data_IF_969609495229
#
_entry.id   IF_969609495229
#
_cell.length_a   1.000
_cell.length_b   1.000
_cell.length_c   1.000
_cell.angle_alpha   90.00
_cell.angle_beta   90.00
_cell.angle_gamma   90.00
#
_symmetry.space_group_name_H-M   'P 1'
#
loop_
_entity.id
_entity.type
_entity.pdbx_description
1 polymer ?
#
# COMPACT_ATOMS: atom_id res chain seq x y z
N UNK A 1 -7.84 -9.31 7.95
CA UNK A 1 -6.84 -8.68 7.18
C UNK A 1 -6.06 -9.87 8.55
N UNK A 2 -5.01 -10.10 8.00
CA UNK A 2 -3.78 -11.04 8.98
C UNK A 2 -2.43 -9.51 9.28
N UNK A 3 -2.59 -9.50 10.30
CA UNK A 3 -1.51 -8.84 11.04
C UNK A 3 -0.81 -9.04 11.57
N UNK A 4 0.84 -9.22 11.44
CA UNK A 4 1.42 -9.76 12.49
C UNK A 4 2.55 -8.84 12.71
N UNK A 5 3.11 -9.11 13.96
CA UNK A 5 4.58 -8.40 14.45
C UNK A 5 5.73 -8.93 13.68
N UNK A 6 6.85 -8.39 13.54
CA UNK A 6 7.76 -8.44 12.95
C UNK A 6 8.64 -9.05 14.19
N UNK A 7 9.18 -10.09 14.36
CA UNK A 7 9.89 -10.14 15.02
C UNK A 7 11.29 -10.28 14.42
N UNK A 8 11.97 -9.72 15.14
CA UNK A 8 13.70 -9.66 14.60
C UNK A 8 14.06 -10.88 14.71
N UNK A 9 14.80 -11.69 14.11
CA UNK A 9 15.28 -13.07 13.64
C UNK A 9 16.74 -12.99 13.37
N UNK A 10 17.15 -14.08 14.23
CA UNK A 10 18.66 -14.10 13.78
C UNK A 10 19.16 -14.20 12.73
N UNK A 11 18.51 -14.63 11.53
CA UNK A 11 18.80 -13.88 10.03
C UNK A 11 19.32 -12.88 9.50
N UNK A 12 19.41 -12.03 10.52
CA UNK A 12 19.14 -10.41 10.47
C UNK A 12 19.90 -9.61 11.78
N UNK A 13 21.04 -10.04 11.58
CA UNK A 13 22.06 -9.50 13.16
C UNK A 13 21.93 -7.81 13.15
N UNK A 14 21.75 -7.25 11.57
CA UNK A 14 21.82 -5.91 11.39
C UNK A 14 20.99 -5.13 12.12
N UNK A 15 19.47 -5.98 12.24
CA UNK A 15 18.25 -5.56 12.63
C UNK A 15 18.66 -5.19 14.53
N UNK A 16 18.99 -5.94 15.14
CA UNK A 16 19.59 -6.26 16.66
C UNK A 16 20.18 -5.25 16.73
N UNK A 17 21.43 -4.77 15.86
CA UNK A 17 22.50 -4.20 16.31
C UNK A 17 21.99 -2.23 15.99
N UNK A 18 21.07 -2.39 15.14
CA UNK A 18 20.08 -0.96 14.60
C UNK A 18 19.57 -0.64 16.08
N UNK A 19 18.46 -1.73 16.82
CA UNK A 19 18.14 -1.45 17.75
C UNK A 19 19.07 -0.99 18.97
N UNK A 20 20.42 -2.09 19.44
CA UNK A 20 21.02 -1.69 19.95
C UNK A 20 21.54 0.07 20.10
N UNK A 21 21.69 0.34 19.21
CA UNK A 21 22.62 1.15 18.49
C UNK A 21 21.44 2.76 18.93
N UNK A 22 20.05 2.55 18.39
CA UNK A 22 19.03 3.37 18.84
C UNK A 22 19.24 3.83 20.17
N UNK A 23 19.20 2.28 21.28
CA UNK A 23 18.98 2.46 22.37
C UNK A 23 20.35 3.52 23.05
N UNK A 24 21.29 2.97 22.58
CA UNK A 24 22.73 3.53 23.00
C UNK A 24 23.11 4.87 22.58
N UNK A 25 22.74 5.46 21.64
CA UNK A 25 22.04 7.09 21.54
C UNK A 25 20.95 7.53 22.11
N UNK A 26 20.50 6.79 23.16
CA UNK A 26 19.30 7.46 24.44
C UNK A 26 17.74 7.42 23.74
N UNK A 27 17.53 7.21 22.20
CA UNK A 27 16.24 6.57 21.80
C UNK A 27 15.57 5.52 22.79
N UNK A 28 14.48 5.85 22.91
CA UNK A 28 13.80 4.60 23.56
C UNK A 28 13.11 3.69 22.29
N UNK A 29 12.94 2.20 23.14
CA UNK A 29 12.50 1.39 22.09
C UNK A 29 10.99 1.13 22.05
N UNK A 30 10.03 0.98 21.46
CA UNK A 30 8.83 0.81 21.30
C UNK A 30 8.53 -0.50 20.85
N UNK A 31 7.47 -1.44 21.73
CA UNK A 31 6.85 -2.97 21.22
C UNK A 31 5.78 -2.92 19.98
N UNK A 32 5.57 -1.88 20.27
CA UNK A 32 4.26 -1.21 19.04
C UNK A 32 3.87 0.02 18.56
N UNK A 33 4.67 0.01 16.84
CA UNK A 33 4.67 1.54 16.73
C UNK A 33 3.05 1.62 16.18
N UNK A 34 1.92 1.01 16.77
CA UNK A 34 0.39 1.77 16.52
C UNK A 34 -0.06 1.82 18.03
N UNK A 35 0.85 2.05 19.12
CA UNK A 35 0.16 2.31 20.26
C UNK A 35 0.51 3.37 21.11
N UNK A 36 0.25 3.30 22.16
CA UNK A 36 0.14 4.60 22.98
C UNK A 36 1.18 5.60 22.69
N UNK A 37 1.92 5.27 22.68
CA UNK A 37 3.75 5.55 22.07
C UNK A 37 4.24 5.42 21.38
N UNK A 38 4.62 6.32 20.15
CA UNK A 38 5.27 6.04 18.99
C UNK A 38 6.46 6.64 19.10
N UNK A 39 6.90 7.30 19.78
CA UNK A 39 8.56 8.09 19.84
C UNK A 39 9.41 6.64 20.72
N UNK A 40 10.49 6.86 19.30
CA UNK A 40 11.66 5.67 19.45
C UNK A 40 11.98 5.00 18.03
N UNK A 41 12.06 3.65 18.31
CA UNK A 41 12.85 2.78 17.69
C UNK A 41 12.08 1.64 17.73
N UNK A 42 11.69 0.65 16.95
CA UNK A 42 10.97 -0.81 16.98
C UNK A 42 10.55 -1.71 15.84
N UNK A 43 10.09 -2.57 15.79
CA UNK A 43 9.54 -3.42 14.52
C UNK A 43 8.09 -3.01 14.15
N UNK A 44 8.42 -2.90 13.11
CA UNK A 44 6.79 -2.20 12.39
C UNK A 44 6.24 -3.83 12.23
N UNK A 45 5.09 -3.41 12.31
CA UNK A 45 3.37 -4.79 11.83
C UNK A 45 3.96 -4.91 10.88
N UNK A 46 3.14 -6.00 10.23
CA UNK A 46 3.32 -6.31 8.35
C UNK A 46 1.98 -7.25 8.04
N UNK A 47 1.52 -6.85 7.05
CA UNK A 47 0.52 -7.78 6.58
C UNK A 47 1.34 -9.44 5.77
N UNK A 48 2.08 -9.48 6.52
CA UNK A 48 2.67 -11.23 6.18
C UNK A 48 2.00 -12.41 6.72
N UNK A 49 1.26 -13.15 5.99
CA UNK A 49 0.94 -14.56 6.48
C UNK A 49 1.87 -16.02 6.16
N UNK A 50 2.05 -17.24 6.92
CA UNK A 50 2.57 -17.95 6.17
C UNK A 50 3.67 -17.58 4.84
N UNK A 51 4.59 -17.02 5.66
CA UNK A 51 5.54 -16.07 4.22
C UNK A 51 5.09 -16.06 3.08
N UNK A 52 3.95 -15.18 2.92
CA UNK A 52 3.64 -14.86 1.86
C UNK A 52 2.92 -13.56 2.60
N UNK A 53 3.04 -12.35 1.28
CA UNK A 53 2.54 -11.00 1.31
C UNK A 53 0.86 -11.38 1.17
N UNK A 54 0.22 -10.61 2.60
CA UNK A 54 -1.34 -10.87 2.77
C UNK A 54 -2.18 -9.36 2.63
N UNK A 55 -2.20 -9.12 0.85
CA UNK A 55 -2.56 -7.99 0.79
C UNK A 55 -4.20 -8.57 0.46
N UNK A 56 -4.94 -6.78 0.38
CA UNK A 56 -6.45 -7.03 0.39
C UNK A 56 -7.21 -8.19 -0.36
N UNK A 57 -6.71 -8.85 -1.37
CA UNK A 57 -7.45 -10.06 -2.31
C UNK A 57 -7.44 -11.14 -1.93
N UNK A 58 -6.06 -11.05 -1.60
CA UNK A 58 -6.29 -12.34 -0.35
C UNK A 58 -6.88 -12.36 1.03
N UNK A 59 -6.84 -11.11 1.93
CA UNK A 59 -7.61 -10.74 3.29
C UNK A 59 -9.05 -11.32 2.86
N UNK A 60 -9.37 -10.31 1.96
CA UNK A 60 -10.94 -10.45 1.86
C UNK A 60 -11.68 -10.97 0.50
N UNK A 61 -10.65 -11.19 -0.74
CA UNK A 61 -11.78 -11.44 -1.20
C UNK A 61 -11.78 -13.09 -1.91
N UNK A 62 -10.83 -13.65 -1.69
CA UNK A 62 -10.48 -14.94 -2.27
C UNK A 62 -11.38 -15.77 -0.77
N UNK A 63 -11.64 -15.36 0.35
CA UNK A 63 -12.50 -16.15 1.40
C UNK A 63 -14.31 -16.30 0.82
N UNK A 64 -14.21 -14.45 0.14
CA UNK A 64 -16.01 -14.24 -0.53
C UNK A 64 -15.85 -14.53 -2.10
N UNK A 65 -15.11 -15.25 -3.06
CA UNK A 65 -14.72 -15.29 -4.51
C UNK A 65 -16.01 -15.80 -4.85
N UNK A 66 -16.17 -17.13 -3.93
CA UNK A 66 -17.19 -18.43 -4.51
C UNK A 66 -18.95 -17.78 -4.16
N UNK A 67 -18.65 -16.69 -3.50
CA UNK A 67 -20.08 -16.38 -3.45
C UNK A 67 -20.97 -15.85 -4.32
N UNK A 68 -22.35 -16.66 -4.38
CA UNK A 68 -23.11 -16.76 -5.52
C UNK A 68 -23.61 -15.37 -5.59
N UNK A 69 -23.37 -13.94 -4.75
CA UNK A 69 -23.59 -12.67 -4.45
C UNK A 69 -22.98 -11.55 -5.27
N UNK A 70 -21.49 -12.14 -5.52
CA UNK A 70 -20.39 -11.91 -5.73
C UNK A 70 -19.92 -12.15 -7.29
N UNK A 71 -19.55 -10.82 -7.86
CA UNK A 71 -19.44 -11.32 -9.41
C UNK A 71 -17.98 -10.22 -9.67
N UNK A 72 -16.90 -10.74 -9.84
CA UNK A 72 -15.45 -10.23 -10.67
C UNK A 72 -15.08 -10.10 -11.74
N UNK A 73 -15.02 -9.20 -12.21
CA UNK A 73 -14.68 -8.70 -14.11
C UNK A 73 -13.38 -8.26 -13.58
N UNK A 74 -12.28 -9.37 -14.10
CA UNK A 74 -10.93 -8.60 -14.43
C UNK A 74 -11.29 -8.44 -16.33
N UNK A 75 -9.75 -7.57 -16.50
CA UNK A 75 -9.50 -6.89 -17.62
C UNK A 75 -10.48 -5.83 -17.75
N UNK A 76 -11.36 -4.97 -17.37
CA UNK A 76 -12.49 -4.21 -17.36
C UNK A 76 -11.56 -2.75 -16.75
N UNK A 77 -11.80 -2.21 -17.76
CA UNK A 77 -11.37 -0.55 -17.28
C UNK A 77 -12.23 0.72 -17.22
N UNK A 78 -12.93 0.90 -15.98
CA UNK A 78 -14.20 1.48 -15.68
C UNK A 78 -13.89 3.18 -16.72
N UNK A 79 -14.77 3.34 -17.50
CA UNK A 79 -14.58 4.67 -18.42
C UNK A 79 -15.13 5.95 -17.80
N UNK A 80 -16.79 5.46 -17.02
CA UNK A 80 -16.99 6.70 -16.44
C UNK A 80 -18.18 6.03 -15.83
N UNK A 81 -18.73 7.00 -14.69
CA UNK A 81 -19.92 6.39 -13.88
C UNK A 81 -21.29 7.18 -14.84
N UNK A 82 -22.50 6.58 -15.12
CA UNK A 82 -23.25 6.67 -15.77
C UNK A 82 -24.49 7.66 -14.48
N UNK A 83 -24.78 8.62 -14.85
CA UNK A 83 -25.64 9.67 -14.15
C UNK A 83 -27.14 9.55 -14.66
N UNK A 84 -28.01 9.64 -13.67
CA UNK A 84 -29.40 10.06 -13.82
C UNK A 84 -29.78 11.08 -12.83
N UNK A 85 -30.10 12.06 -13.41
CA UNK A 85 -30.51 13.60 -12.30
C UNK A 85 -29.77 13.65 -11.55
N UNK A 86 -28.37 13.64 -11.48
CA UNK A 86 -26.95 13.48 -10.59
C UNK A 86 -27.34 12.16 -9.77
N UNK A 87 -27.87 11.37 -10.01
CA UNK A 87 -27.98 10.04 -9.13
C UNK A 87 -27.18 9.02 -9.91
N UNK A 88 -25.89 8.13 -9.34
CA UNK A 88 -25.17 7.35 -10.24
C UNK A 88 -25.89 6.16 -10.25
N UNK A 89 -26.11 5.49 -11.53
CA UNK A 89 -27.08 4.60 -11.67
C UNK A 89 -26.38 3.36 -12.49
N UNK A 90 -24.80 3.69 -12.22
CA UNK A 90 -23.86 2.46 -13.17
C UNK A 90 -22.85 3.23 -13.43
N UNK A 91 -22.14 2.35 -14.60
CA UNK A 91 -20.76 2.35 -14.80
C UNK A 91 -20.90 1.60 -16.32
N UNK A 92 -19.68 2.49 -17.34
CA UNK A 92 -19.61 2.33 -18.81
C UNK A 92 -18.03 1.85 -18.47
N UNK A 93 -18.18 0.62 -19.03
CA UNK A 93 -16.61 -0.47 -19.17
C UNK A 93 -15.85 -0.28 -20.00
N UNK A 94 -14.64 -0.24 -20.35
CA UNK A 94 -14.13 -1.27 -21.33
C UNK A 94 -13.83 -2.87 -20.79
N UNK A 95 -14.28 -3.68 -21.47
CA UNK A 95 -14.00 -4.81 -20.79
C UNK A 95 -13.87 -5.94 -22.01
N UNK A 96 -13.05 -6.68 -22.28
CA UNK A 96 -12.42 -7.46 -23.25
C UNK A 96 -12.68 -6.67 -24.51
N UNK A 97 -11.79 -5.44 -24.72
CA UNK A 97 -11.77 -4.67 -25.78
C UNK A 97 -13.52 -4.14 -26.44
N UNK A 98 -14.86 -4.64 -25.50
CA UNK A 98 -16.09 -3.93 -25.77
C UNK A 98 -16.55 -3.03 -24.61
N UNK A 99 -17.09 -2.22 -25.29
CA UNK A 99 -17.65 -1.04 -24.18
C UNK A 99 -19.19 -1.80 -23.78
N UNK A 100 -19.07 -2.01 -22.31
CA UNK A 100 -20.30 -2.40 -21.69
C UNK A 100 -21.13 -1.76 -20.57
N UNK A 101 -21.91 -1.98 -20.03
CA UNK A 101 -22.78 -0.78 -19.29
C UNK A 101 -22.98 -1.63 -17.87
N UNK A 102 -22.72 -1.65 -17.18
CA UNK A 102 -23.46 -2.12 -15.91
C UNK A 102 -24.18 -1.20 -14.69
N UNK A 103 -25.36 -1.55 -14.17
CA UNK A 103 -26.42 -0.82 -13.56
C UNK A 103 -26.39 -1.53 -11.90
N UNK A 104 -26.36 -0.20 -11.14
CA UNK A 104 -26.85 -0.51 -10.00
C UNK A 104 -28.03 0.41 -9.48
N UNK A 105 -28.49 -1.29 -8.66
CA UNK A 105 -30.01 -0.92 -7.95
C UNK A 105 -30.13 -0.45 -7.01
N UNK A 106 -28.58 0.10 -6.63
CA UNK A 106 -28.52 1.03 -4.82
C UNK A 106 -27.52 1.77 -5.04
N UNK A 107 -26.51 1.85 -5.20
CA UNK A 107 -25.04 2.34 -5.11
C UNK A 107 -24.06 2.15 -6.29
N UNK A 108 -23.46 2.89 -6.02
CA UNK A 108 -21.84 2.66 -7.36
C UNK A 108 -20.65 3.10 -6.09
N UNK A 109 -19.75 2.25 -6.00
CA UNK A 109 -18.97 2.61 -5.22
C UNK A 109 -17.46 2.54 -5.66
N UNK A 110 -16.98 4.02 -5.90
CA UNK A 110 -15.56 3.99 -6.06
C UNK A 110 -14.62 3.88 -5.34
N UNK A 111 -13.63 3.08 -5.69
CA UNK A 111 -12.51 2.80 -4.74
C UNK A 111 -11.36 2.80 -5.60
N UNK A 112 -11.19 3.12 -6.91
CA UNK A 112 -9.86 3.02 -7.79
C UNK A 112 -8.48 3.85 -7.61
N UNK A 113 -8.41 3.95 -6.33
CA UNK A 113 -6.76 4.92 -6.11
C UNK A 113 -7.21 6.47 -5.92
N UNK A 114 -6.00 7.02 -5.47
CA UNK A 114 -5.70 8.24 -5.60
C UNK A 114 -5.64 8.96 -6.97
N UNK A 115 -5.28 8.44 -8.10
CA UNK A 115 -5.53 8.66 -9.08
C UNK A 115 -6.61 8.57 -10.31
N UNK A 116 -6.70 7.00 -10.26
CA UNK A 116 -8.21 6.73 -10.57
C UNK A 116 -9.91 7.40 -10.39
N UNK A 117 -10.03 7.47 -8.94
CA UNK A 117 -11.11 7.77 -8.50
C UNK A 117 -11.03 9.08 -9.33
N UNK A 118 -10.20 10.37 -8.68
CA UNK A 118 -10.74 11.64 -9.20
C UNK A 118 -10.95 11.52 -11.36
N UNK A 119 -9.82 10.46 -11.85
CA UNK A 119 -10.11 10.94 -12.97
C UNK A 119 -11.39 10.23 -13.88
N UNK A 120 -11.95 8.95 -13.12
CA UNK A 120 -12.85 8.82 -13.34
C UNK A 120 -14.36 9.54 -12.91
N UNK A 121 -14.40 10.56 -11.92
CA UNK A 121 -14.61 11.74 -11.71
C UNK A 121 -14.70 12.26 -12.28
N UNK A 122 -13.79 13.00 -13.05
CA UNK A 122 -13.78 13.77 -13.90
C UNK A 122 -14.33 13.63 -15.59
N UNK A 123 -13.95 12.05 -15.71
CA UNK A 123 -14.51 11.65 -17.27
C UNK A 123 -16.14 11.27 -16.96
N UNK A 124 -16.43 11.66 -15.47
CA UNK A 124 -18.12 11.64 -15.95
C UNK A 124 -18.87 12.37 -15.29
N UNK A 125 -17.88 13.62 -15.72
CA UNK A 125 -18.34 15.45 -15.91
C UNK A 125 -18.36 16.04 -13.99
N UNK A 126 -17.65 15.19 -13.17
CA UNK A 126 -17.26 15.71 -11.77
C UNK A 126 -15.93 16.39 -11.55
N UNK A 127 -15.67 17.31 -11.90
CA UNK A 127 -14.95 18.34 -11.53
C UNK A 127 -14.44 20.19 -11.38
N UNK A 128 -13.42 20.14 -11.72
CA UNK A 128 -13.49 21.74 -11.84
C UNK A 128 -14.23 22.01 -13.42
N UNK A 129 -14.70 23.35 -13.30
CA UNK A 129 -15.96 23.13 -14.48
C UNK A 129 -15.17 23.93 -15.84
N UNK A 130 -14.43 25.05 -15.58
CA UNK A 130 -13.49 25.65 -16.84
C UNK A 130 -12.45 24.44 -17.22
N UNK A 131 -11.75 23.47 -16.44
CA UNK A 131 -10.85 22.35 -17.09
C UNK A 131 -11.62 21.11 -17.83
N UNK A 132 -12.70 20.85 -17.24
CA UNK A 132 -13.36 19.70 -18.02
C UNK A 132 -13.75 20.43 -19.25
N UNK A 133 -14.54 21.43 -19.63
CA UNK A 133 -14.85 22.60 -20.78
C UNK A 133 -13.87 22.27 -21.83
N UNK A 134 -12.52 22.60 -21.04
CA UNK A 134 -11.21 22.87 -22.48
C UNK A 134 -11.12 21.68 -22.10
N UNK A 135 -11.35 20.44 -22.33
CA UNK A 135 -11.54 18.94 -22.75
C UNK A 135 -12.40 18.07 -23.28
N UNK A 136 -13.57 19.50 -23.87
CA UNK A 136 -14.65 18.94 -24.07
C UNK A 136 -15.39 17.57 -23.35
N UNK A 137 -15.40 17.90 -22.12
CA UNK A 137 -16.08 17.11 -20.89
C UNK A 137 -17.18 17.64 -20.66
N UNK A 138 -18.89 17.43 -20.76
CA UNK A 138 -20.48 17.82 -20.04
C UNK A 138 -19.76 17.76 -19.05
N UNK A 139 -19.91 19.01 -18.23
CA UNK A 139 -19.87 19.39 -16.98
C UNK A 139 -21.13 18.85 -16.00
N UNK A 140 -21.12 18.13 -15.32
CA UNK A 140 -22.80 17.48 -14.47
C UNK A 140 -22.49 18.16 -13.13
N UNK A 141 -21.05 18.43 -12.47
CA UNK A 141 -21.37 19.21 -11.22
C UNK A 141 -19.73 19.62 -10.80
N UNK A 142 -19.77 21.02 -10.91
CA UNK A 142 -18.69 21.69 -10.48
C UNK A 142 -17.84 21.44 -9.49
N UNK A 143 -17.45 20.54 -9.13
CA UNK A 143 -16.37 20.36 -7.84
C UNK A 143 -15.18 20.66 -8.01
N UNK A 144 -14.55 22.01 -7.74
CA UNK A 144 -12.96 22.11 -8.04
C UNK A 144 -12.10 21.03 -7.26
N UNK A 145 -12.52 20.69 -5.90
CA UNK A 145 -11.21 19.92 -5.31
C UNK A 145 -10.69 18.20 -5.84
N UNK A 146 -11.44 17.87 -6.96
CA UNK A 146 -11.58 16.92 -7.48
C UNK A 146 -10.42 16.61 -8.20
N UNK A 147 -8.97 15.70 -7.98
CA UNK A 147 -8.17 16.08 -8.70
C UNK A 147 -7.03 16.56 -8.15
N UNK A 148 -7.27 17.77 -7.10
CA UNK A 148 -6.25 18.37 -6.62
C UNK A 148 -5.97 17.73 -5.28
N UNK A 149 -4.81 18.66 -4.72
CA UNK A 149 -4.10 18.73 -3.79
C UNK A 149 -3.13 16.95 -3.46
N UNK A 150 -3.23 16.24 -4.31
CA UNK A 150 -2.47 14.85 -4.17
C UNK A 150 -1.02 15.51 -3.45
N UNK A 151 -1.14 13.98 -2.62
CA UNK A 151 0.46 14.14 -1.74
C UNK A 151 0.91 12.57 -1.88
N UNK A 152 2.05 12.65 -1.74
CA UNK A 152 2.72 11.68 -1.65
C UNK A 152 4.12 11.55 -0.35
N UNK A 153 4.38 10.44 -0.18
CA UNK A 153 5.53 10.93 1.11
C UNK A 153 6.88 11.03 0.54
N UNK A 154 7.58 12.11 1.20
CA UNK A 154 8.87 12.82 0.90
C UNK A 154 9.98 12.08 1.83
N UNK A 155 10.38 11.28 0.63
CA UNK A 155 11.58 9.81 1.11
C UNK A 155 12.99 10.45 0.80
N UNK A 156 14.00 10.49 1.83
CA UNK A 156 15.58 10.49 1.70
C UNK A 156 16.18 9.00 1.92
N UNK A 157 17.08 9.03 0.84
CA UNK A 157 17.87 7.37 0.41
C UNK A 157 19.28 7.73 1.63
N UNK A 158 19.76 7.23 1.93
CA UNK A 158 20.89 6.91 2.87
C UNK A 158 21.15 5.63 2.69
N UNK A 159 22.20 5.36 1.98
CA UNK A 159 22.81 4.24 1.79
C UNK A 159 24.17 4.00 2.41
N UNK A 160 24.41 2.49 3.37
CA UNK A 160 25.84 2.92 3.45
C UNK A 160 26.35 1.18 2.99
N UNK A 161 27.64 0.99 2.75
CA UNK A 161 27.93 -0.42 2.51
C UNK A 161 28.22 -1.00 3.75
N UNK A 162 27.26 -2.26 4.12
CA UNK A 162 28.63 -3.35 5.17
C UNK A 162 29.68 -3.60 4.85
N UNK A 163 30.75 -4.02 5.48
CA UNK A 163 31.68 -4.54 5.52
C UNK A 163 31.69 -6.24 6.05
N UNK A 164 30.03 -6.69 6.53
CA UNK A 164 30.10 -7.88 6.67
C UNK A 164 29.01 -7.87 5.24
N UNK A 165 28.89 -9.39 5.34
CA UNK A 165 27.77 -9.86 3.90
C UNK A 165 26.54 -10.51 4.68
N UNK A 166 25.80 -9.22 5.60
CA UNK A 166 24.61 -9.26 6.78
C UNK A 166 23.54 -8.69 6.09
N UNK A 167 23.64 -7.75 4.69
CA UNK A 167 22.46 -7.34 4.18
C UNK A 167 21.88 -8.06 3.25
N UNK A 168 20.67 -7.49 2.65
CA UNK A 168 19.70 -8.00 1.39
C UNK A 168 20.46 -8.11 0.23
N UNK A 169 21.44 -7.36 0.08
CA UNK A 169 22.21 -7.48 -1.36
C UNK A 169 23.14 -8.99 -1.49
N UNK A 170 23.36 -9.28 -0.40
CA UNK A 170 24.13 -10.53 -0.94
C UNK A 170 22.93 -11.54 -1.55
N UNK A 171 21.49 -11.54 -1.52
CA UNK A 171 20.97 -12.03 -2.13
C UNK A 171 19.98 -11.99 -3.48
N UNK A 172 20.69 -10.59 -4.11
CA UNK A 172 20.75 -10.04 -5.11
C UNK A 172 21.62 -10.59 -5.98
N UNK A 173 23.25 -10.44 -5.49
CA UNK A 173 23.89 -10.98 -6.47
C UNK A 173 24.40 -12.69 -6.22
N UNK A 174 24.51 -13.03 -5.68
CA UNK A 174 24.73 -14.84 -5.31
C UNK A 174 23.47 -15.16 -6.04
N UNK A 175 23.30 -15.92 -7.28
CA UNK A 175 22.62 -16.92 -7.65
C UNK A 175 22.34 -17.74 -6.63
N UNK A 176 23.75 -18.86 -6.01
CA UNK A 176 23.54 -19.84 -5.59
C UNK A 176 22.68 -19.51 -3.97
N UNK A 177 22.86 -18.25 -3.37
CA UNK A 177 22.13 -17.78 -2.49
C UNK A 177 20.37 -17.52 -2.83
N UNK A 178 20.04 -17.04 -3.55
CA UNK A 178 19.14 -16.90 -4.49
C UNK A 178 18.09 -18.63 -4.25
N UNK A 179 18.93 -19.37 -5.02
CA UNK A 179 18.29 -20.68 -4.94
C UNK A 179 17.80 -21.44 -4.00
N UNK A 180 18.87 -21.17 -2.78
CA UNK A 180 18.72 -21.80 -1.44
C UNK A 180 17.57 -21.02 -0.88
N UNK A 181 17.38 -19.46 -0.85
CA UNK A 181 16.59 -19.01 0.28
C UNK A 181 15.00 -19.69 -0.78
N UNK A 182 15.21 -19.35 -2.13
CA UNK A 182 14.28 -19.76 -2.92
C UNK A 182 13.46 -20.73 -2.36
N UNK A 183 14.16 -21.92 -2.41
CA UNK A 183 13.82 -23.40 -1.88
C UNK A 183 13.44 -23.49 -0.02
N UNK A 184 14.07 -22.75 0.73
CA UNK A 184 13.62 -22.65 2.00
C UNK A 184 12.32 -22.08 1.99
N UNK A 185 11.99 -20.93 1.03
CA UNK A 185 10.50 -20.30 1.10
C UNK A 185 9.74 -21.26 0.41
N UNK A 186 9.69 -21.58 -0.65
CA UNK A 186 9.18 -22.86 -1.24
C UNK A 186 8.71 -23.89 -0.83
N UNK A 187 9.30 -24.68 0.33
CA UNK A 187 8.92 -25.98 1.04
C UNK A 187 8.63 -25.23 2.68
N UNK A 188 9.38 -24.44 3.15
CA UNK A 188 8.94 -23.92 4.22
C UNK A 188 8.44 -23.15 4.82
N UNK A 189 7.94 -21.85 4.15
CA UNK A 189 7.79 -20.46 3.55
C UNK A 189 8.55 -19.83 5.15
N UNK A 190 9.72 -20.15 4.51
CA UNK A 190 10.45 -19.72 6.15
C UNK A 190 12.32 -18.41 4.81
N UNK A 191 12.76 -18.08 5.82
CA UNK A 191 13.97 -17.60 5.26
C UNK A 191 13.59 -15.99 4.69
N UNK A 192 14.66 -15.70 4.40
CA UNK A 192 15.15 -14.04 4.00
C UNK A 192 13.49 -13.49 2.87
N UNK A 193 13.59 -14.46 2.19
CA UNK A 193 12.40 -14.16 1.22
C UNK A 193 10.78 -14.55 1.80
N UNK A 194 10.74 -14.47 3.04
CA UNK A 194 9.28 -14.83 3.87
C UNK A 194 8.92 -13.50 4.78
N UNK A 195 9.93 -12.13 4.32
CA UNK A 195 9.76 -11.23 5.55
C UNK A 195 9.75 -10.04 4.37
N UNK A 196 9.36 -8.84 5.09
CA UNK A 196 9.45 -7.71 4.33
C UNK A 196 11.46 -6.90 5.05
N UNK A 197 11.00 -6.04 3.74
CA UNK A 197 12.82 -5.61 3.99
C UNK A 197 12.34 -4.05 4.65
N UNK A 198 11.37 -3.96 5.37
CA UNK A 198 10.43 -2.70 5.95
C UNK A 198 10.55 -2.97 7.31
N UNK A 199 11.45 -3.90 8.27
CA UNK A 199 10.66 -4.37 9.45
C UNK A 199 11.25 -3.57 11.29
N UNK A 200 11.87 -2.91 10.41
CA UNK A 200 11.92 -2.12 12.16
C UNK A 200 12.38 -0.38 11.46
N UNK A 201 11.82 0.25 12.45
CA UNK A 201 12.40 1.76 11.65
C UNK A 201 12.15 2.60 13.60
N UNK A 202 12.09 4.34 13.29
CA UNK A 202 11.51 4.83 14.16
C UNK A 202 10.78 6.13 13.83
N UNK A 203 9.81 6.54 14.85
CA UNK A 203 9.63 8.00 14.75
C UNK A 203 10.38 8.99 15.69
N UNK A 204 10.84 9.98 15.12
CA UNK A 204 11.72 10.83 16.23
C UNK A 204 11.21 12.06 16.29
N UNK A 205 11.18 13.15 17.14
CA UNK A 205 11.19 14.30 17.13
C UNK A 205 12.71 15.07 16.77
N UNK A 206 12.78 15.97 15.74
CA UNK A 206 13.82 16.62 15.61
C UNK A 206 14.40 17.39 16.48
N UNK A 207 13.37 18.22 17.37
CA UNK A 207 13.93 18.73 18.78
C UNK A 207 12.48 18.82 19.29
N UNK A 208 12.83 19.57 20.83
CA UNK A 208 11.68 19.45 21.86
C UNK A 208 10.42 20.56 21.26
N UNK A 209 10.40 21.09 20.83
CA UNK A 209 9.52 22.12 20.18
C UNK A 209 8.05 21.51 19.40
N UNK A 210 8.57 20.19 19.22
CA UNK A 210 7.26 18.77 18.44
C UNK A 210 6.89 18.36 19.39
N UNK A 211 5.61 18.39 19.67
CA UNK A 211 4.81 17.78 20.16
C UNK A 211 5.00 15.93 19.74
N UNK A 212 4.95 15.65 18.92
CA UNK A 212 4.63 14.18 18.04
C UNK A 212 6.21 14.70 17.30
N UNK A 213 5.85 13.46 17.04
CA UNK A 213 7.74 12.95 16.13
C UNK A 213 7.50 13.17 14.46
N UNK A 214 8.54 14.01 13.68
CA UNK A 214 8.08 14.71 12.74
C UNK A 214 9.40 14.25 11.58
N UNK A 215 9.67 13.21 11.92
CA UNK A 215 10.24 11.94 11.19
C UNK A 215 10.25 10.76 11.36
#
# INVERSE_FOLDING_TARGET
>A
LKVNRSKINESFPLFQAILTAANEAGFELFEDSNGAKQDGFGTFDVTIHNGKRYGAGRAYLDEVKNNKNLQIFTNSDVIKILFKDKIAIGIEVMHNNKIEKFYANKEVLLSAGSINSPKILQLSGIGEAEELKKLNIDVLHDLPGVGKNLQDHFEVYIQHRSKKKESLYDLSTNYLTQAIEGIKWFLFKKGRLSYSHLELGGFVSTNDKYKHPNI
#
